data_IF_737195573080
#
_entry.id   IF_737195573080
#
_cell.length_a   1.000
_cell.length_b   1.000
_cell.length_c   1.000
_cell.angle_alpha   90.00
_cell.angle_beta   90.00
_cell.angle_gamma   90.00
#
_symmetry.space_group_name_H-M   'P 1'
#
loop_
_entity.id
_entity.type
_entity.pdbx_description
1 polymer ?
#
# COMPACT_ATOMS: atom_id res chain seq x y z
N UNK A 1 4.42 -12.03 -8.01
CA UNK A 1 5.61 -12.77 -8.15
C UNK A 1 6.71 -12.00 -8.42
N UNK A 2 6.61 -11.28 -9.68
CA UNK A 2 7.70 -10.26 -10.19
C UNK A 2 8.23 -9.13 -9.13
N UNK A 3 7.29 -9.04 -8.31
CA UNK A 3 7.78 -8.14 -7.41
C UNK A 3 8.25 -8.84 -6.25
N UNK A 4 8.14 -9.87 -5.78
CA UNK A 4 8.48 -11.29 -4.78
C UNK A 4 10.52 -11.36 -5.42
N UNK A 5 10.30 -12.00 -6.13
CA UNK A 5 11.76 -12.21 -7.34
C UNK A 5 12.50 -10.70 -7.29
N UNK A 6 12.07 -9.60 -7.48
CA UNK A 6 13.22 -8.19 -7.44
C UNK A 6 13.24 -8.22 -5.84
N UNK A 7 12.67 -8.72 -4.38
CA UNK A 7 13.20 -8.51 -3.51
C UNK A 7 13.56 -9.56 -2.95
N UNK A 8 13.74 -10.80 -3.18
CA UNK A 8 14.03 -11.86 -2.86
C UNK A 8 15.73 -11.60 -3.22
N UNK A 9 16.23 -11.79 -1.45
CA UNK A 9 17.59 -12.02 -0.84
C UNK A 9 18.98 -12.65 -1.94
N UNK A 10 17.84 -13.57 -1.92
CA UNK A 10 18.63 -15.26 -2.79
C UNK A 10 18.15 -15.40 -4.06
N UNK A 11 19.29 -15.64 -5.12
CA UNK A 11 19.13 -16.26 -6.57
C UNK A 11 17.99 -17.30 -6.87
N UNK A 12 17.93 -18.28 -5.87
CA UNK A 12 17.63 -19.01 -6.34
C UNK A 12 15.71 -19.05 -5.94
N UNK A 13 15.37 -18.22 -4.71
CA UNK A 13 14.25 -17.90 -4.56
C UNK A 13 13.97 -16.78 -5.54
N UNK A 14 14.86 -16.33 -6.13
CA UNK A 14 14.16 -15.20 -7.16
C UNK A 14 13.76 -16.22 -8.23
N UNK A 15 14.84 -16.96 -8.63
CA UNK A 15 14.69 -18.33 -9.62
C UNK A 15 13.49 -18.64 -9.83
N UNK A 16 12.95 -19.52 -8.19
CA UNK A 16 11.74 -19.90 -7.84
C UNK A 16 10.29 -19.56 -8.69
N UNK A 17 10.08 -17.49 -8.07
CA UNK A 17 9.57 -16.81 -8.52
C UNK A 17 9.43 -16.80 -10.15
N UNK A 18 10.23 -16.53 -10.43
CA UNK A 18 10.41 -16.64 -11.95
C UNK A 18 9.89 -17.97 -12.97
N UNK A 19 10.06 -19.25 -12.54
CA UNK A 19 10.06 -20.19 -12.98
C UNK A 19 8.04 -20.05 -12.37
N UNK A 20 7.63 -19.97 -11.22
CA UNK A 20 6.13 -20.18 -11.09
C UNK A 20 5.47 -19.14 -11.49
N UNK A 21 5.78 -18.04 -12.20
CA UNK A 21 5.11 -16.93 -12.98
C UNK A 21 5.42 -17.77 -14.49
N UNK A 22 6.44 -18.15 -15.08
CA UNK A 22 6.19 -18.46 -16.46
C UNK A 22 5.29 -19.77 -16.34
N UNK A 23 5.16 -20.91 -15.13
CA UNK A 23 4.28 -22.23 -15.48
C UNK A 23 2.93 -21.27 -15.02
N UNK A 24 2.76 -20.04 -14.67
CA UNK A 24 1.16 -19.70 -14.29
C UNK A 24 0.73 -19.19 -15.63
N UNK A 25 1.89 -18.14 -16.39
CA UNK A 25 1.21 -17.35 -17.37
C UNK A 25 1.18 -18.47 -18.94
N UNK A 26 2.07 -19.52 -18.96
CA UNK A 26 2.35 -20.62 -19.59
C UNK A 26 0.70 -20.88 -20.11
N UNK A 27 0.00 -21.61 -18.38
CA UNK A 27 -1.46 -22.33 -18.24
C UNK A 27 -2.61 -21.70 -19.48
N UNK A 28 -2.04 -20.19 -19.24
CA UNK A 28 -3.10 -18.98 -20.34
C UNK A 28 -2.72 -18.70 -21.61
N UNK A 29 -1.56 -18.98 -22.06
CA UNK A 29 -0.86 -18.56 -23.45
C UNK A 29 0.18 -17.42 -23.49
N UNK A 30 0.46 -16.85 -22.49
CA UNK A 30 1.09 -15.53 -21.83
C UNK A 30 2.46 -15.73 -21.76
N UNK A 31 3.08 -14.98 -22.01
CA UNK A 31 4.45 -14.56 -21.74
C UNK A 31 4.80 -13.01 -20.82
N UNK A 32 5.67 -12.93 -20.30
CA UNK A 32 6.21 -11.92 -19.73
C UNK A 32 7.83 -11.22 -20.08
N UNK A 33 6.96 -9.99 -20.20
CA UNK A 33 8.46 -8.85 -20.56
C UNK A 33 9.07 -7.76 -19.31
N UNK A 34 10.06 -7.69 -19.06
CA UNK A 34 10.42 -6.10 -17.91
C UNK A 34 10.16 -4.90 -18.99
N UNK A 35 9.89 -4.22 -19.23
CA UNK A 35 10.22 -2.78 -20.14
C UNK A 35 10.83 -2.35 -18.90
N UNK A 36 12.57 -1.93 -18.77
CA UNK A 36 13.26 -1.26 -18.06
C UNK A 36 12.96 0.47 -17.94
N UNK A 37 12.44 0.75 -19.19
CA UNK A 37 12.45 2.21 -18.85
C UNK A 37 11.70 2.99 -17.97
N UNK A 38 10.38 2.45 -17.71
CA UNK A 38 9.46 2.95 -16.86
C UNK A 38 9.26 1.56 -15.77
N UNK A 39 9.74 0.78 -15.30
CA UNK A 39 9.81 -0.74 -14.57
C UNK A 39 8.89 -1.11 -14.64
N UNK A 40 7.92 -1.38 -15.72
CA UNK A 40 6.63 -1.97 -16.22
C UNK A 40 6.90 -3.24 -16.34
N UNK A 41 5.71 -4.74 -16.01
CA UNK A 41 5.79 -5.58 -16.05
C UNK A 41 5.04 -5.82 -17.57
N UNK A 42 5.02 -6.20 -18.52
CA UNK A 42 4.12 -6.53 -19.54
C UNK A 42 3.92 -7.79 -19.87
N UNK A 43 2.87 -8.57 -19.82
CA UNK A 43 2.39 -9.62 -20.11
C UNK A 43 1.43 -9.49 -21.86
N UNK A 44 1.84 -10.56 -22.61
CA UNK A 44 1.24 -10.44 -23.82
C UNK A 44 1.22 -12.01 -24.38
N UNK A 45 0.49 -12.56 -25.55
CA UNK A 45 0.15 -13.84 -25.60
C UNK A 45 0.85 -14.26 -26.13
N UNK A 46 1.21 -15.26 -26.34
CA UNK A 46 2.96 -16.04 -27.00
C UNK A 46 2.64 -16.33 -28.35
N UNK A 47 0.99 -16.47 -28.81
CA UNK A 47 1.26 -16.47 -29.94
C UNK A 47 2.01 -15.15 -31.09
N UNK A 48 2.03 -14.13 -30.42
CA UNK A 48 2.56 -12.31 -31.10
C UNK A 48 4.05 -13.05 -31.10
N UNK A 49 4.76 -14.04 -30.71
CA UNK A 49 6.23 -13.87 -30.39
C UNK A 49 6.56 -15.89 -31.73
N UNK A 50 7.49 -14.75 -32.51
CA UNK A 50 8.07 -15.34 -33.06
C UNK A 50 9.83 -16.15 -32.58
N UNK A 51 9.68 -16.93 -31.74
CA UNK A 51 10.93 -17.24 -30.71
C UNK A 51 10.90 -16.23 -29.62
N UNK A 52 11.86 -15.00 -29.93
CA UNK A 52 12.18 -13.94 -28.70
C UNK A 52 11.73 -12.47 -29.38
N UNK A 53 11.05 -12.68 -30.76
CA UNK A 53 11.10 -11.73 -31.37
C UNK A 53 9.46 -11.43 -31.41
N UNK A 54 8.48 -10.63 -31.41
CA UNK A 54 7.23 -9.93 -31.67
C UNK A 54 7.08 -9.74 -32.88
N UNK A 55 6.75 -10.42 -33.28
CA UNK A 55 5.86 -10.32 -34.89
C UNK A 55 4.59 -9.38 -34.78
N UNK A 56 4.48 -7.98 -35.48
CA UNK A 56 3.80 -7.09 -35.22
C UNK A 56 2.35 -7.22 -36.16
N UNK A 57 2.66 -8.26 -37.40
CA UNK A 57 1.52 -8.90 -37.88
C UNK A 57 0.79 -9.72 -37.25
N UNK A 58 0.89 -10.50 -36.29
CA UNK A 58 0.37 -11.45 -35.59
C UNK A 58 -0.32 -10.78 -34.74
N UNK A 59 -0.40 -9.32 -34.19
CA UNK A 59 -1.00 -8.65 -32.90
C UNK A 59 -2.26 -7.85 -33.83
N UNK A 60 -3.54 -8.78 -33.94
CA UNK A 60 -4.99 -8.64 -34.14
C UNK A 60 -5.39 -7.72 -33.05
N UNK A 61 -4.82 -7.62 -31.97
CA UNK A 61 -5.75 -6.75 -31.06
C UNK A 61 -4.63 -6.24 -29.38
N UNK A 62 -4.31 -5.15 -29.50
CA UNK A 62 -3.21 -5.05 -28.70
C UNK A 62 -4.17 -5.05 -27.01
N UNK A 63 -5.15 -4.44 -26.98
CA UNK A 63 -5.91 -4.65 -25.48
C UNK A 63 -5.70 -5.90 -25.26
N UNK A 64 -5.42 -7.06 -25.44
CA UNK A 64 -4.79 -8.54 -24.87
C UNK A 64 -3.72 -7.94 -23.96
N UNK A 65 -2.98 -7.24 -24.12
CA UNK A 65 -1.56 -6.78 -23.47
C UNK A 65 -2.08 -6.27 -22.02
N UNK A 66 -1.59 -6.71 -21.13
CA UNK A 66 -1.55 -6.32 -19.63
C UNK A 66 -0.46 -5.43 -19.28
N UNK A 67 -0.17 -4.18 -19.24
CA UNK A 67 1.17 -3.71 -18.26
C UNK A 67 0.26 -3.06 -16.91
N UNK A 68 1.44 -3.57 -16.01
CA UNK A 68 1.45 -3.56 -14.44
C UNK A 68 3.00 -2.13 -14.18
N UNK A 69 2.83 -1.23 -13.95
CA UNK A 69 4.23 -0.82 -13.22
C UNK A 69 4.41 -1.28 -11.84
N UNK A 70 5.84 -1.95 -11.74
CA UNK A 70 6.49 -2.77 -10.54
C UNK A 70 6.69 -1.44 -9.85
N UNK A 71 6.86 -0.17 -10.32
CA UNK A 71 7.25 1.11 -9.54
C UNK A 71 6.28 2.10 -10.34
N UNK A 72 5.58 2.95 -9.47
CA UNK A 72 4.68 3.96 -9.69
C UNK A 72 3.69 4.00 -9.71
N UNK A 73 2.70 3.11 -9.06
CA UNK A 73 1.62 3.13 -9.15
C UNK A 73 1.03 3.61 -7.08
N UNK A 74 1.56 4.74 -6.66
CA UNK A 74 1.20 5.02 -5.23
C UNK A 74 2.58 5.09 -4.88
N UNK A 75 3.60 6.13 -4.36
CA UNK A 75 5.01 6.01 -4.82
C UNK A 75 5.15 5.44 -3.02
N UNK A 76 4.27 5.58 -2.20
CA UNK A 76 4.36 5.02 -0.42
C UNK A 76 4.12 3.55 -0.83
N UNK A 77 4.94 2.80 -0.59
CA UNK A 77 5.55 1.44 -0.44
C UNK A 77 4.69 1.14 0.67
N UNK A 78 4.25 -0.34 0.96
CA UNK A 78 3.99 -0.22 2.35
C UNK A 78 4.75 -0.06 3.97
N UNK A 79 6.18 -0.29 3.54
CA UNK A 79 7.41 -0.18 4.06
C UNK A 79 7.48 1.31 4.57
N UNK A 80 7.34 2.19 3.85
CA UNK A 80 7.67 3.44 3.57
C UNK A 80 6.31 4.44 4.26
N UNK A 81 5.50 4.03 3.94
CA UNK A 81 4.35 4.47 4.99
C UNK A 81 3.72 3.89 6.04
N UNK A 82 4.74 2.50 6.53
CA UNK A 82 4.55 2.76 7.81
C UNK A 82 5.54 3.06 8.83
N UNK A 83 7.24 3.46 7.97
CA UNK A 83 8.07 4.22 8.54
C UNK A 83 7.45 5.47 8.71
N UNK A 84 7.09 6.24 7.94
CA UNK A 84 6.43 8.04 8.24
C UNK A 84 5.31 7.76 9.21
N UNK A 85 4.21 6.75 8.87
CA UNK A 85 3.31 7.01 9.78
C UNK A 85 4.02 6.58 11.41
N UNK A 86 4.89 5.30 11.63
CA UNK A 86 5.48 5.25 13.14
C UNK A 86 6.73 6.02 13.42
N UNK A 87 7.44 7.20 12.54
CA UNK A 87 7.32 8.26 13.40
C UNK A 87 6.89 9.45 13.62
N UNK A 88 5.87 9.65 13.22
CA UNK A 88 4.54 10.53 13.47
C UNK A 88 4.16 9.47 15.08
N UNK A 89 4.05 8.53 15.15
CA UNK A 89 3.56 7.97 16.53
C UNK A 89 4.56 7.83 17.63
N UNK A 90 5.65 7.85 17.18
CA UNK A 90 6.97 8.10 18.13
C UNK A 90 6.58 9.41 18.94
N UNK A 91 6.83 10.43 17.90
CA UNK A 91 6.71 12.00 18.22
C UNK A 91 5.26 12.33 19.43
N UNK A 92 4.26 11.46 18.55
CA UNK A 92 3.21 11.81 19.58
C UNK A 92 3.66 11.52 21.50
N UNK A 93 4.11 9.82 21.09
CA UNK A 93 4.47 9.64 22.11
C UNK A 93 5.50 10.21 23.44
N UNK A 94 6.53 11.06 22.24
CA UNK A 94 7.19 11.48 23.34
C UNK A 94 7.04 12.93 23.97
N UNK A 95 6.02 13.48 23.04
CA UNK A 95 5.37 15.20 23.38
C UNK A 95 4.33 14.78 24.15
N UNK A 96 3.31 13.98 24.11
CA UNK A 96 1.83 13.70 25.04
C UNK A 96 2.26 12.93 25.55
N UNK A 97 2.81 11.62 25.65
CA UNK A 97 2.99 10.59 26.35
C UNK A 97 2.11 9.55 26.08
N UNK A 98 1.87 8.10 26.71
CA UNK A 98 1.68 6.56 26.40
C UNK A 98 0.15 6.45 25.91
N UNK A 99 -0.81 7.37 26.30
CA UNK A 99 -2.28 6.71 25.88
C UNK A 99 -1.95 7.49 24.73
N UNK A 100 -1.93 8.92 24.19
CA UNK A 100 -1.67 9.30 23.16
C UNK A 100 -1.11 9.06 21.63
N UNK A 101 -0.03 8.00 22.18
CA UNK A 101 0.38 7.05 21.34
C UNK A 101 -0.21 5.77 20.94
N UNK A 102 -0.65 5.35 21.97
CA UNK A 102 -1.54 4.37 22.03
C UNK A 102 -2.65 4.69 20.47
N UNK A 103 -3.53 5.82 20.93
CA UNK A 103 -4.54 6.15 19.96
C UNK A 103 -3.82 6.57 18.57
N UNK A 104 -2.18 6.99 18.46
CA UNK A 104 -1.78 7.32 17.23
C UNK A 104 -1.60 6.26 16.66
N UNK A 105 -1.05 4.92 17.18
CA UNK A 105 -0.54 3.96 16.45
C UNK A 105 -1.96 3.08 16.03
N UNK A 106 -3.08 3.42 16.70
CA UNK A 106 -4.31 2.87 16.43
C UNK A 106 -4.88 3.48 14.98
N UNK A 107 -3.95 4.77 14.72
CA UNK A 107 -5.02 5.40 13.70
C UNK A 107 -3.92 5.01 12.47
N UNK A 108 -2.85 4.94 12.66
CA UNK A 108 -1.80 4.59 11.56
C UNK A 108 -1.91 2.98 11.12
N UNK A 109 -2.45 2.16 12.25
CA UNK A 109 -3.06 1.08 11.55
C UNK A 109 -3.85 0.40 10.64
N UNK A 110 -4.91 1.96 10.99
CA UNK A 110 -5.92 1.90 10.18
C UNK A 110 -5.60 2.27 8.56
N UNK A 111 -5.30 3.27 8.63
CA UNK A 111 -4.40 3.98 7.48
C UNK A 111 -3.54 3.10 6.42
N UNK A 112 -2.43 2.50 7.19
CA UNK A 112 -1.14 2.08 6.89
C UNK A 112 -2.00 0.39 6.33
N UNK A 113 -2.93 0.04 7.05
CA UNK A 113 -3.15 -1.45 6.69
C UNK A 113 -4.28 -1.56 6.01
N UNK A 114 -5.00 -0.87 6.20
CA UNK A 114 -6.79 -0.62 5.64
C UNK A 114 -6.51 -0.11 3.81
N UNK A 115 -5.90 1.35 3.94
CA UNK A 115 -5.31 2.09 2.56
C UNK A 115 -4.39 2.13 2.04
N UNK A 116 -3.48 1.40 2.53
CA UNK A 116 -1.82 1.50 2.50
C UNK A 116 -1.77 3.13 2.19
N UNK A 117 -1.66 4.38 2.92
CA UNK A 117 -1.42 5.71 3.14
C UNK A 117 -0.81 6.38 4.14
N UNK A 118 -0.18 7.33 3.91
CA UNK A 118 0.37 8.32 5.22
C UNK A 118 -1.02 9.02 5.85
N UNK A 119 -0.61 9.29 7.16
CA UNK A 119 -1.27 9.93 7.81
C UNK A 119 -2.00 11.08 7.53
N UNK A 120 -0.89 12.07 6.84
CA UNK A 120 -0.95 13.51 6.38
C UNK A 120 -2.34 13.33 5.05
N UNK A 121 -2.48 12.11 4.85
CA UNK A 121 -3.16 12.01 3.40
C UNK A 121 -5.02 12.00 4.12
N UNK A 122 -4.84 11.68 5.19
CA UNK A 122 -6.24 11.17 5.63
C UNK A 122 -7.35 12.32 5.36
N UNK A 123 -8.79 11.83 5.22
CA UNK A 123 -9.88 12.89 4.82
C UNK A 123 -10.56 12.70 6.02
N UNK A 124 -11.74 13.50 6.16
CA UNK A 124 -12.77 13.73 7.17
C UNK A 124 -13.45 11.95 7.09
N UNK A 125 -13.17 11.53 5.86
CA UNK A 125 -14.04 10.30 6.02
C UNK A 125 -13.43 8.79 6.31
N UNK A 126 -12.46 9.20 6.22
CA UNK A 126 -11.38 8.30 6.75
C UNK A 126 -11.30 8.70 8.52
N UNK A 127 -11.59 9.64 8.69
CA UNK A 127 -11.55 9.47 10.08
C UNK A 127 -12.73 9.48 10.51
N UNK A 128 -14.08 9.66 10.44
CA UNK A 128 -15.14 8.80 10.63
C UNK A 128 -15.09 7.80 10.69
N UNK A 129 -14.61 7.23 9.81
CA UNK A 129 -14.47 5.39 9.76
C UNK A 129 -13.83 5.33 10.77
N UNK A 130 -12.41 5.31 11.00
CA UNK A 130 -12.19 5.37 12.09
C UNK A 130 -12.65 5.33 13.80
N UNK A 131 -12.81 6.85 13.85
CA UNK A 131 -13.85 6.82 15.39
C UNK A 131 -15.10 6.10 15.44
N UNK A 132 -16.32 5.67 14.05
CA UNK A 132 -17.59 5.12 14.34
C UNK A 132 -17.24 3.75 13.80
N UNK A 133 -15.91 3.27 13.46
CA UNK A 133 -16.27 1.33 12.76
C UNK A 133 -14.77 1.07 13.40
N UNK A 134 -14.01 1.23 12.92
CA UNK A 134 -12.80 0.78 13.52
C UNK A 134 -11.92 0.72 14.60
N UNK A 135 -11.86 2.02 15.34
CA UNK A 135 -11.82 2.09 16.09
C UNK A 135 -12.69 1.11 17.62
N UNK A 136 -13.93 1.56 17.99
CA UNK A 136 -14.85 0.73 18.74
C UNK A 136 -14.60 -0.98 18.56
N UNK A 137 -14.51 -1.37 17.11
CA UNK A 137 -13.93 -2.98 16.72
C UNK A 137 -12.90 -3.86 17.12
N UNK A 138 -12.14 -2.74 16.97
CA UNK A 138 -10.12 -3.60 16.73
C UNK A 138 -9.50 -3.49 18.05
N UNK A 139 -9.77 -1.70 18.47
CA UNK A 139 -8.35 -1.27 19.51
C UNK A 139 -8.82 -1.54 20.88
N UNK A 140 -10.07 -2.12 21.03
CA UNK A 140 -10.15 -2.45 22.66
C UNK A 140 -9.53 -1.49 23.76
N UNK A 141 -9.68 -0.50 23.42
CA UNK A 141 -9.25 0.69 24.47
C UNK A 141 -9.94 0.68 25.56
N UNK A 142 -9.20 1.23 26.73
CA UNK A 142 -9.97 1.46 27.61
C UNK A 142 -10.45 2.69 28.15
N UNK A 143 -10.79 3.45 29.02
CA UNK A 143 -11.53 4.44 29.19
C UNK A 143 -10.80 5.44 29.22
N UNK A 144 -9.59 5.69 29.57
CA UNK A 144 -8.83 6.70 29.46
C UNK A 144 -8.43 6.73 28.14
N UNK A 145 -7.64 5.90 27.24
CA UNK A 145 -8.04 6.21 25.98
C UNK A 145 -8.93 6.40 25.32
N UNK A 146 -10.22 6.25 25.49
CA UNK A 146 -11.62 6.55 24.54
C UNK A 146 -11.83 7.94 25.18
N UNK A 147 -11.75 8.77 26.38
CA UNK A 147 -11.55 9.90 26.16
C UNK A 147 -10.76 10.59 25.81
N UNK A 148 -9.40 9.94 25.47
CA UNK A 148 -8.22 11.04 25.05
C UNK A 148 -8.40 10.80 23.42
N UNK A 149 -9.43 9.86 22.64
CA UNK A 149 -8.82 9.71 21.68
C UNK A 149 -8.82 11.33 20.55
N UNK A 150 -10.23 12.09 20.86
CA UNK A 150 -10.25 13.00 20.21
C UNK A 150 -8.96 14.37 19.96
N UNK A 151 -8.26 14.37 21.15
CA UNK A 151 -7.42 15.02 21.35
C UNK A 151 -5.95 14.34 20.88
N UNK A 152 -6.11 12.70 21.12
CA UNK A 152 -5.17 11.99 20.14
C UNK A 152 -5.50 12.28 19.04
N UNK A 153 -6.37 12.84 18.06
CA UNK A 153 -6.39 12.82 16.94
C UNK A 153 -5.78 14.29 16.46
N UNK A 154 -6.33 14.88 17.11
CA UNK A 154 -5.89 16.55 17.10
C UNK A 154 -3.89 17.04 16.99
N UNK A 155 -3.27 16.37 18.40
CA UNK A 155 -1.78 16.31 18.73
C UNK A 155 -1.19 15.10 17.27
N UNK A 156 -1.73 13.94 16.75
CA UNK A 156 -1.43 13.39 15.33
C UNK A 156 -1.49 14.44 14.20
N UNK A 157 -2.00 14.90 14.08
CA UNK A 157 -2.09 15.97 12.88
C UNK A 157 -0.94 17.22 13.29
N UNK A 158 -1.54 17.36 14.38
CA UNK A 158 -0.63 18.89 14.93
C UNK A 158 0.90 18.50 14.75
N UNK A 159 1.54 17.29 14.99
CA UNK A 159 2.77 16.64 15.53
C UNK A 159 2.87 16.37 13.46
N UNK A 160 2.52 16.24 12.93
CA UNK A 160 2.65 15.95 11.46
C UNK A 160 2.57 17.17 10.52
N UNK A 161 2.03 18.30 10.99
CA UNK A 161 2.36 19.67 10.42
C UNK A 161 0.57 19.82 9.19
N UNK A 162 -0.30 19.54 9.76
CA UNK A 162 -1.30 19.33 8.83
C UNK A 162 -2.31 19.45 9.64
N UNK A 163 -3.77 20.26 9.07
CA UNK A 163 -4.67 20.61 9.96
C UNK A 163 -5.39 19.08 10.09
N UNK A 164 -5.95 18.77 11.33
CA UNK A 164 -7.05 17.37 11.40
C UNK A 164 -8.19 18.18 10.66
N UNK A 165 -8.47 16.97 9.92
CA UNK A 165 -10.15 17.09 9.19
C UNK A 165 -10.90 17.33 9.80
N UNK A 166 -11.94 17.92 9.91
CA UNK A 166 -12.96 17.84 10.39
C UNK A 166 -13.99 16.81 10.32
N UNK A 167 -14.72 15.92 10.82
CA UNK A 167 -15.28 15.40 10.74
C UNK A 167 -16.74 15.74 9.84
N UNK A 168 -17.27 15.15 8.94
CA UNK A 168 -18.69 14.88 8.52
C UNK A 168 -19.91 14.60 9.15
N UNK A 169 -20.32 15.35 10.55
CA UNK A 169 -21.55 14.71 11.15
C UNK A 169 -22.33 14.23 10.28
N UNK A 170 -22.08 13.04 10.06
CA UNK A 170 -23.92 12.26 9.50
C UNK A 170 -24.67 13.01 10.51
N UNK A 171 -25.78 13.64 9.68
CA UNK A 171 -27.04 13.90 10.24
C UNK A 171 -27.79 13.25 9.35
#
# INVERSE_FOLDING_TARGET
MTRLARQATDEAEADAYRADRADTLGAHDYTARIREDDDTLILYPDEWLDGDTVELDRIDDTDRAVEIPLSGAGDDTWAAVEADNAALVTAVGEAHGSIHEANARAFADFMGNHYCRRIESATADHLAEFCEEYYPRNVWADADQQAALDASLEYLFGVADTECPERSAKM
#
